data_IF_175640147343
#
_entry.id   IF_175640147343
#
_cell.length_a   1.000
_cell.length_b   1.000
_cell.length_c   1.000
_cell.angle_alpha   90.00
_cell.angle_beta   90.00
_cell.angle_gamma   90.00
#
_symmetry.space_group_name_H-M   'P 1'
#
loop_
_entity.id
_entity.type
_entity.pdbx_description
1 polymer ?
#
# COMPACT_ATOMS: atom_id res chain seq x y z
N UNK A 1 8.90 8.57 -19.50
CA UNK A 1 9.14 7.91 -18.57
C UNK A 1 8.00 7.18 -17.77
N UNK A 2 6.85 6.56 -18.82
CA UNK A 2 5.76 5.83 -18.29
C UNK A 2 6.17 4.10 -18.90
N UNK A 3 5.72 3.13 -17.56
CA UNK A 3 5.56 1.87 -18.24
C UNK A 3 4.28 1.57 -18.20
N UNK A 4 3.77 1.20 -19.13
CA UNK A 4 2.57 0.06 -19.46
C UNK A 4 3.36 -1.45 -20.07
N UNK A 5 2.95 -2.03 -19.31
CA UNK A 5 2.87 -3.49 -19.97
C UNK A 5 2.43 -4.35 -21.40
N UNK A 6 3.58 -4.74 -21.77
CA UNK A 6 3.05 -5.14 -23.27
C UNK A 6 2.15 -6.72 -23.06
N UNK A 7 1.54 -5.73 -24.32
CA UNK A 7 0.29 -7.17 -25.02
C UNK A 7 1.01 -7.61 -26.07
N UNK A 8 0.89 -9.16 -25.35
CA UNK A 8 1.26 -9.92 -27.00
C UNK A 8 -0.38 -10.62 -27.16
N UNK A 9 -0.90 -11.03 -28.32
CA UNK A 9 -1.36 -11.63 -28.88
C UNK A 9 -0.09 -12.67 -29.67
N UNK A 10 -0.37 -13.97 -30.26
CA UNK A 10 -0.41 -14.68 -31.46
C UNK A 10 -0.61 -16.04 -31.00
N UNK A 11 -2.03 -16.69 -30.97
CA UNK A 11 -2.46 -17.46 -32.36
C UNK A 11 -1.70 -18.59 -32.85
N UNK A 12 -2.49 -19.87 -33.21
CA UNK A 12 -3.29 -20.66 -33.10
C UNK A 12 -3.14 -21.85 -34.16
N UNK A 13 -3.73 -23.19 -33.30
CA UNK A 13 -4.23 -24.05 -34.38
C UNK A 13 -4.44 -25.10 -33.30
N UNK A 14 -5.42 -25.74 -32.94
CA UNK A 14 -6.48 -26.65 -33.89
C UNK A 14 -6.27 -28.33 -33.16
N UNK A 15 -7.43 -29.45 -32.88
CA UNK A 15 -8.57 -29.51 -33.63
C UNK A 15 -9.64 -29.87 -31.88
N UNK A 16 -11.00 -29.55 -32.19
CA UNK A 16 -11.88 -30.68 -32.58
C UNK A 16 -11.41 -31.90 -31.91
N UNK A 17 -11.97 -32.78 -31.12
CA UNK A 17 -13.78 -32.94 -30.97
C UNK A 17 -14.16 -33.70 -30.03
N UNK A 18 -15.83 -33.68 -29.78
CA UNK A 18 -16.59 -34.04 -28.44
C UNK A 18 -16.72 -35.45 -28.82
N UNK A 19 -17.43 -36.18 -27.39
CA UNK A 19 -17.12 -37.56 -27.14
C UNK A 19 -18.65 -38.33 -27.54
N UNK A 20 -18.57 -39.26 -28.19
CA UNK A 20 -19.61 -40.23 -28.73
C UNK A 20 -19.47 -41.78 -29.00
N UNK A 21 -20.33 -42.09 -27.67
CA UNK A 21 -21.27 -43.19 -27.68
C UNK A 21 -20.64 -44.59 -28.36
N UNK A 22 -20.70 -45.91 -28.15
CA UNK A 22 -21.60 -47.05 -28.14
C UNK A 22 -20.28 -48.38 -28.48
N UNK A 23 -20.34 -49.29 -27.60
CA UNK A 23 -20.10 -50.87 -27.86
C UNK A 23 -19.82 -51.42 -29.42
N UNK A 24 -19.15 -52.76 -29.91
CA UNK A 24 -19.78 -54.00 -28.84
C UNK A 24 -18.72 -54.90 -28.29
N UNK A 25 -18.94 -55.97 -28.03
CA UNK A 25 -18.01 -57.06 -27.43
C UNK A 25 -18.42 -58.51 -28.72
N UNK A 26 -16.99 -58.36 -29.16
CA UNK A 26 -17.51 -59.59 -30.35
C UNK A 26 -16.59 -60.88 -29.71
N UNK A 27 -17.51 -62.05 -29.73
CA UNK A 27 -17.38 -63.64 -29.77
C UNK A 27 -15.85 -63.97 -29.59
N UNK A 28 -15.54 -65.04 -29.08
CA UNK A 28 -14.92 -66.20 -29.46
C UNK A 28 -15.69 -67.71 -28.84
N UNK A 29 -15.96 -68.67 -29.12
CA UNK A 29 -16.48 -69.58 -29.28
C UNK A 29 -16.55 -70.78 -30.22
N UNK A 30 -16.30 -71.98 -30.65
CA UNK A 30 -15.69 -73.25 -29.99
C UNK A 30 -14.90 -74.13 -30.88
N UNK A 31 -14.35 -75.46 -30.57
CA UNK A 31 -13.95 -77.01 -31.19
C UNK A 31 -12.52 -76.55 -32.39
N UNK A 32 -11.47 -77.00 -32.42
CA UNK A 32 -11.97 -78.65 -32.38
C UNK A 32 -10.51 -79.72 -32.01
N UNK A 33 -11.17 -80.72 -31.22
CA UNK A 33 -10.24 -81.77 -31.75
C UNK A 33 -8.20 -82.29 -31.40
N UNK A 34 -9.01 -83.54 -30.70
CA UNK A 34 -7.60 -85.04 -31.16
C UNK A 34 -6.27 -84.52 -31.08
N UNK A 35 -5.23 -85.32 -30.23
CA UNK A 35 -5.23 -86.44 -30.04
C UNK A 35 -3.78 -87.24 -29.56
N UNK A 36 -3.56 -88.48 -29.19
CA UNK A 36 -2.27 -88.71 -28.12
C UNK A 36 -2.39 -89.77 -27.12
N UNK A 37 -2.71 -90.72 -27.74
CA UNK A 37 -2.43 -91.65 -26.62
C UNK A 37 -0.67 -92.45 -26.67
N UNK A 38 -0.88 -93.52 -25.45
CA UNK A 38 0.88 -93.68 -25.46
C UNK A 38 0.98 -94.58 -24.08
N UNK A 39 0.38 -96.07 -23.85
CA UNK A 39 0.81 -96.36 -23.11
C UNK A 39 2.16 -97.02 -22.50
N UNK A 40 2.70 -97.14 -21.39
CA UNK A 40 2.66 -98.78 -20.46
C UNK A 40 3.18 -98.69 -19.46
N UNK A 41 3.17 -99.60 -18.14
CA UNK A 41 3.97 -99.88 -17.27
C UNK A 41 3.33 -99.51 -15.97
N UNK A 42 3.18 -100.26 -15.06
CA UNK A 42 2.96 -101.77 -14.32
C UNK A 42 3.89 -101.57 -13.20
N UNK A 43 2.81 -101.55 -11.91
CA UNK A 43 3.88 -102.22 -10.88
C UNK A 43 4.15 -100.70 -9.51
N UNK A 44 2.90 -100.49 -8.61
CA UNK A 44 3.12 -100.62 -7.29
C UNK A 44 1.82 -100.57 -7.03
N UNK A 45 1.03 -101.27 -6.61
CA UNK A 45 -0.78 -101.39 -5.82
C UNK A 45 0.32 -101.62 -4.67
N UNK A 46 -0.94 -100.72 -3.43
CA UNK A 46 -0.81 -100.62 -2.49
C UNK A 46 -0.35 -99.09 -1.59
N UNK A 47 0.67 -98.54 -2.29
CA UNK A 47 0.83 -96.85 -1.94
C UNK A 47 0.01 -95.76 -3.23
N UNK A 48 -0.65 -96.53 -3.83
CA UNK A 48 -1.12 -95.68 -4.96
C UNK A 48 -2.69 -95.38 -4.65
N UNK A 49 -3.20 -96.19 -3.56
CA UNK A 49 -4.54 -95.87 -3.33
C UNK A 49 -4.56 -94.99 -2.30
N UNK A 50 -3.82 -94.49 -1.50
CA UNK A 50 -3.47 -93.76 -0.30
C UNK A 50 -2.87 -92.54 -0.83
N UNK A 51 -1.60 -92.33 -1.72
CA UNK A 51 -1.48 -90.95 -2.74
C UNK A 51 -2.85 -90.41 -3.64
N UNK A 52 -3.47 -91.17 -4.39
CA UNK A 52 -4.65 -90.62 -4.72
C UNK A 52 -5.48 -90.17 -3.71
N UNK A 53 -5.71 -91.05 -2.64
CA UNK A 53 -6.93 -90.04 -1.47
C UNK A 53 -5.85 -89.24 -1.51
N UNK A 54 -4.66 -89.03 -0.62
CA UNK A 54 -4.39 -87.51 -0.11
C UNK A 54 -4.12 -86.86 -1.31
N UNK A 55 -3.55 -87.24 -2.52
CA UNK A 55 -3.54 -85.64 -3.71
C UNK A 55 -5.14 -85.27 -4.03
N UNK A 56 -6.39 -86.13 -3.78
CA UNK A 56 -7.53 -86.04 -4.26
C UNK A 56 -8.29 -84.72 -3.01
N UNK A 57 -7.57 -85.19 -1.73
CA UNK A 57 -7.67 -84.16 -0.45
C UNK A 57 -7.05 -83.26 -0.80
N UNK A 58 -5.79 -82.80 -0.90
CA UNK A 58 -5.42 -81.63 -1.02
C UNK A 58 -5.82 -80.65 -1.98
N UNK A 59 -6.36 -81.64 -3.33
CA UNK A 59 -6.76 -80.44 -4.58
C UNK A 59 -7.86 -80.01 -4.38
N UNK A 60 -9.10 -81.25 -3.73
CA UNK A 60 -10.34 -80.74 -2.51
C UNK A 60 -10.07 -79.21 -1.91
N UNK A 61 -9.41 -79.41 -1.22
CA UNK A 61 -8.99 -78.64 -0.06
C UNK A 61 -8.22 -77.10 -0.98
N UNK A 62 -7.69 -77.11 -1.69
CA UNK A 62 -7.47 -75.87 -2.55
C UNK A 62 -8.30 -75.46 -3.74
N UNK A 63 -9.49 -76.12 -3.69
CA UNK A 63 -10.47 -75.71 -4.84
C UNK A 63 -11.52 -75.43 -4.11
N UNK A 64 -11.71 -75.84 -2.52
CA UNK A 64 -12.54 -75.47 -1.53
C UNK A 64 -12.17 -74.05 -1.23
N UNK A 65 -10.86 -73.77 -0.65
CA UNK A 65 -10.34 -72.13 -0.74
C UNK A 65 -10.39 -71.38 -1.61
N UNK A 66 -10.37 -71.90 -3.05
CA UNK A 66 -10.74 -70.89 -4.50
C UNK A 66 -12.29 -70.55 -4.29
N UNK A 67 -12.85 -71.69 -4.29
CA UNK A 67 -14.87 -71.63 -4.40
C UNK A 67 -15.25 -70.73 -2.97
N UNK A 68 -14.53 -70.42 -1.69
CA UNK A 68 -14.90 -69.61 -0.86
C UNK A 68 -14.53 -68.13 -1.11
N UNK A 69 -12.86 -67.84 -1.43
CA UNK A 69 -12.49 -66.75 -2.01
C UNK A 69 -13.25 -66.43 -3.22
N UNK A 70 -13.69 -66.91 -4.34
CA UNK A 70 -14.78 -66.46 -5.51
C UNK A 70 -15.80 -65.87 -5.45
N UNK A 71 -16.25 -66.97 -4.12
CA UNK A 71 -17.97 -66.55 -3.30
C UNK A 71 -17.83 -65.01 -2.80
N UNK A 72 -16.80 -65.56 -1.80
CA UNK A 72 -16.67 -63.65 -0.95
C UNK A 72 -16.50 -62.61 -1.67
N UNK A 73 -15.99 -62.97 -2.83
CA UNK A 73 -15.31 -61.78 -3.84
C UNK A 73 -17.03 -61.07 -4.77
N UNK A 74 -17.32 -62.14 -5.15
CA UNK A 74 -18.81 -61.93 -5.81
C UNK A 74 -19.74 -61.49 -4.56
N UNK A 75 -19.81 -62.06 -3.56
CA UNK A 75 -20.65 -61.26 -2.38
C UNK A 75 -20.33 -60.03 -2.30
N UNK A 76 -18.85 -59.77 -2.27
CA UNK A 76 -18.31 -58.33 -2.11
C UNK A 76 -19.29 -57.34 -3.07
N UNK A 77 -18.81 -57.98 -4.36
CA UNK A 77 -19.30 -57.04 -5.59
C UNK A 77 -20.85 -56.64 -5.97
N UNK A 78 -21.28 -57.98 -5.41
CA UNK A 78 -23.06 -57.60 -4.95
C UNK A 78 -22.92 -56.30 -4.29
N UNK A 79 -22.73 -56.53 -3.02
CA UNK A 79 -22.67 -55.50 -2.36
C UNK A 79 -22.58 -53.88 -2.30
N UNK A 80 -21.48 -53.95 -3.28
CA UNK A 80 -20.72 -52.50 -3.86
C UNK A 80 -21.76 -52.23 -4.63
N UNK A 81 -22.30 -53.31 -5.75
CA UNK A 81 -23.72 -53.00 -6.19
C UNK A 81 -24.59 -52.34 -5.92
N UNK A 82 -25.00 -53.34 -4.75
CA UNK A 82 -26.47 -52.60 -4.19
C UNK A 82 -26.21 -51.45 -3.21
N UNK A 83 -25.36 -51.22 -2.95
CA UNK A 83 -24.94 -50.04 -2.46
C UNK A 83 -24.62 -48.73 -3.43
N UNK A 84 -24.12 -48.54 -4.43
CA UNK A 84 -23.98 -47.97 -5.59
C UNK A 84 -25.72 -47.25 -6.23
N UNK A 85 -26.60 -48.58 -6.13
CA UNK A 85 -27.63 -48.40 -6.38
C UNK A 85 -28.89 -47.70 -5.84
N UNK A 86 -28.26 -48.13 -4.03
CA UNK A 86 -28.99 -46.96 -3.28
C UNK A 86 -28.79 -45.66 -3.05
N UNK A 87 -27.31 -45.52 -3.27
CA UNK A 87 -26.96 -44.66 -3.32
C UNK A 87 -27.48 -42.82 -4.78
N UNK A 88 -27.96 -44.08 -5.58
CA UNK A 88 -28.29 -43.55 -6.73
C UNK A 88 -30.12 -43.49 -6.29
N UNK A 89 -30.75 -43.85 -5.84
CA UNK A 89 -31.80 -43.73 -5.37
C UNK A 89 -32.32 -43.18 -4.70
N UNK A 90 -31.64 -42.81 -3.71
CA UNK A 90 -31.29 -41.78 -2.59
C UNK A 90 -31.13 -40.25 -3.41
N UNK A 91 -30.24 -40.10 -4.88
CA UNK A 91 -30.24 -38.79 -5.16
C UNK A 91 -31.58 -38.44 -5.76
N UNK A 92 -31.83 -39.57 -6.77
CA UNK A 92 -33.08 -39.26 -7.80
C UNK A 92 -34.16 -39.45 -7.12
N UNK A 93 -34.32 -40.27 -5.72
CA UNK A 93 -35.52 -40.13 -5.05
C UNK A 93 -35.81 -38.54 -4.33
N UNK A 94 -34.45 -38.01 -3.91
CA UNK A 94 -34.57 -36.44 -3.46
C UNK A 94 -34.81 -35.47 -4.68
N UNK A 95 -34.09 -35.79 -5.84
CA UNK A 95 -34.42 -34.82 -7.45
C UNK A 95 -36.38 -35.02 -7.66
N UNK A 96 -36.98 -36.24 -7.44
CA UNK A 96 -38.22 -36.46 -7.79
C UNK A 96 -39.08 -35.70 -6.37
N UNK A 97 -38.51 -36.03 -5.22
CA UNK A 97 -39.29 -35.22 -4.66
C UNK A 97 -39.58 -33.74 -4.60
N UNK A 98 -37.78 -32.88 -4.75
CA UNK A 98 -38.10 -31.48 -5.18
C UNK A 98 -38.95 -31.41 -6.26
N UNK A 99 -39.24 -31.98 -6.76
CA UNK A 99 -40.03 -31.88 -8.40
C UNK A 99 -41.63 -31.77 -7.76
N UNK A 100 -41.52 -32.89 -7.26
CA UNK A 100 -43.33 -33.14 -6.63
C UNK A 100 -43.61 -32.12 -5.41
N UNK A 101 -42.26 -31.33 -4.59
CA UNK A 101 -43.20 -30.39 -3.92
C UNK A 101 -42.98 -29.03 -4.54
N UNK A 102 -42.39 -29.20 -5.58
CA UNK A 102 -42.13 -27.68 -6.35
C UNK A 102 -43.71 -27.62 -7.48
N UNK A 103 -44.04 -28.82 -7.83
CA UNK A 103 -45.45 -28.84 -8.45
C UNK A 103 -46.71 -28.78 -7.78
N UNK A 104 -46.53 -29.28 -6.55
CA UNK A 104 -47.59 -28.91 -5.63
C UNK A 104 -47.96 -27.23 -5.19
N UNK A 105 -46.89 -26.78 -4.90
CA UNK A 105 -46.88 -24.95 -4.88
C UNK A 105 -46.63 -24.51 -5.82
N UNK A 106 -46.48 -24.92 -7.14
CA UNK A 106 -45.95 -24.09 -8.28
C UNK A 106 -46.99 -22.72 -8.46
N UNK A 107 -47.77 -22.16 -8.50
CA UNK A 107 -48.55 -20.65 -8.52
C UNK A 107 -48.57 -20.43 -6.89
N UNK A 108 -47.97 -20.66 -5.80
CA UNK A 108 -47.43 -20.19 -4.80
C UNK A 108 -46.23 -19.88 -4.83
N UNK A 109 -45.34 -20.72 -5.80
CA UNK A 109 -43.47 -20.16 -5.72
C UNK A 109 -43.74 -19.10 -6.77
N UNK A 110 -44.90 -19.19 -7.74
CA UNK A 110 -44.87 -17.77 -8.81
C UNK A 110 -45.06 -16.46 -8.63
N UNK A 111 -45.99 -16.57 -7.92
CA UNK A 111 -46.59 -15.46 -7.31
C UNK A 111 -45.77 -14.54 -6.01
N UNK A 112 -45.09 -15.39 -5.11
CA UNK A 112 -44.40 -15.12 -4.31
C UNK A 112 -43.00 -14.30 -4.99
N UNK A 113 -42.44 -15.44 -5.59
CA UNK A 113 -41.12 -15.01 -6.57
C UNK A 113 -41.80 -13.76 -7.52
N UNK A 114 -42.89 -13.52 -8.48
CA UNK A 114 -43.10 -12.41 -9.05
C UNK A 114 -43.00 -11.73 -7.59
N UNK A 115 -44.11 -11.19 -7.06
CA UNK A 115 -43.88 -9.99 -6.17
C UNK A 115 -42.55 -10.22 -5.28
N UNK A 116 -41.94 -10.82 -5.46
CA UNK A 116 -40.55 -10.43 -4.39
C UNK A 116 -39.12 -9.61 -5.67
N UNK A 117 -39.26 -10.44 -7.12
CA UNK A 117 -38.71 -9.87 -8.23
C UNK A 117 -39.20 -8.26 -8.60
N UNK A 118 -40.53 -8.11 -8.74
CA UNK A 118 -41.10 -6.77 -8.56
C UNK A 118 -40.57 -6.13 -7.25
N UNK A 119 -40.42 -6.09 -6.25
CA UNK A 119 -40.28 -5.37 -5.13
C UNK A 119 -38.48 -5.31 -5.70
N UNK A 120 -37.80 -6.05 -5.35
CA UNK A 120 -36.61 -6.30 -5.94
C UNK A 120 -35.94 -5.03 -6.95
N UNK A 121 -36.56 -5.09 -7.85
CA UNK A 121 -36.95 -4.27 -9.62
C UNK A 121 -37.12 -2.96 -9.09
N UNK A 122 -37.68 -2.30 -8.41
CA UNK A 122 -38.76 -1.42 -8.00
C UNK A 122 -37.24 -0.65 -6.36
N UNK A 123 -36.79 -1.35 -6.19
CA UNK A 123 -35.85 -1.09 -5.47
C UNK A 123 -34.41 -0.47 -6.05
N UNK A 124 -33.92 -1.27 -6.93
CA UNK A 124 -32.89 -1.04 -8.24
C UNK A 124 -33.18 -0.15 -9.15
N UNK A 125 -34.40 0.59 -9.09
CA UNK A 125 -34.75 1.60 -10.34
C UNK A 125 -34.68 2.36 -8.91
N UNK A 126 -35.17 3.23 -7.90
CA UNK A 126 -34.69 3.65 -6.69
C UNK A 126 -33.72 3.90 -6.82
N UNK A 127 -32.90 3.17 -6.46
CA UNK A 127 -30.79 3.27 -6.20
C UNK A 127 -30.71 3.84 -6.88
N UNK A 128 -30.80 3.52 -8.63
CA UNK A 128 -30.37 3.73 -9.82
C UNK A 128 -30.47 5.74 -10.18
N UNK A 129 -31.91 5.89 -9.47
CA UNK A 129 -32.43 7.20 -9.34
C UNK A 129 -31.71 7.73 -8.53
N UNK A 130 -31.28 7.51 -7.72
CA UNK A 130 -30.59 8.11 -6.20
C UNK A 130 -29.12 8.44 -6.91
N UNK A 131 -28.09 7.33 -7.43
CA UNK A 131 -27.05 7.16 -7.65
C UNK A 131 -27.00 7.98 -8.72
N UNK A 132 -28.04 8.54 -9.85
CA UNK A 132 -27.69 9.45 -11.10
C UNK A 132 -27.84 10.59 -10.36
N UNK A 133 -28.74 10.97 -9.27
CA UNK A 133 -28.56 12.36 -8.52
C UNK A 133 -27.76 12.69 -8.07
N UNK A 134 -26.84 11.79 -7.23
CA UNK A 134 -25.50 12.12 -6.81
C UNK A 134 -23.82 12.26 -7.39
N UNK A 135 -23.90 11.59 -8.42
CA UNK A 135 -23.28 11.63 -9.43
C UNK A 135 -23.94 12.97 -10.24
N UNK A 136 -24.84 13.59 -10.48
CA UNK A 136 -24.81 15.02 -10.83
C UNK A 136 -24.39 15.65 -10.14
N UNK A 137 -24.68 15.47 -8.74
CA UNK A 137 -24.74 16.60 -7.67
C UNK A 137 -22.93 16.94 -7.88
N UNK A 138 -22.23 15.48 -7.71
CA UNK A 138 -20.70 15.49 -7.23
C UNK A 138 -20.65 16.60 -8.94
N UNK A 139 -20.94 16.05 -9.92
CA UNK A 139 -20.54 17.04 -11.28
C UNK A 139 -20.88 18.41 -11.24
N UNK A 140 -21.96 18.69 -10.58
CA UNK A 140 -22.59 20.40 -10.15
C UNK A 140 -21.01 20.74 -9.27
N UNK A 141 -20.98 20.42 -8.02
CA UNK A 141 -20.05 20.55 -6.84
C UNK A 141 -18.57 20.88 -7.62
N UNK A 142 -18.13 19.95 -8.82
CA UNK A 142 -16.96 20.18 -9.22
C UNK A 142 -16.77 21.12 -9.91
N UNK A 143 -18.39 21.47 -11.26
CA UNK A 143 -18.12 22.89 -11.57
C UNK A 143 -17.68 24.11 -10.97
N UNK A 144 -18.67 23.98 -9.84
CA UNK A 144 -18.88 25.08 -8.67
C UNK A 144 -16.96 25.08 -8.46
N UNK A 145 -16.32 23.78 -7.95
CA UNK A 145 -15.54 24.07 -7.29
C UNK A 145 -14.56 25.00 -8.60
N UNK A 146 -14.23 24.46 -9.68
CA UNK A 146 -13.32 25.07 -11.16
C UNK A 146 -14.06 26.60 -10.38
N UNK A 147 -15.17 27.03 -10.65
CA UNK A 147 -15.70 28.59 -11.00
C UNK A 147 -15.42 29.18 -9.49
N UNK A 148 -15.16 28.35 -8.48
CA UNK A 148 -14.57 29.19 -6.94
C UNK A 148 -13.26 29.06 -7.35
N UNK A 149 -12.48 28.47 -7.36
CA UNK A 149 -11.08 28.32 -7.81
C UNK A 149 -10.65 29.83 -8.66
N UNK A 150 -11.34 29.73 -9.84
CA UNK A 150 -10.56 30.66 -10.79
C UNK A 150 -11.19 31.93 -10.61
N UNK A 151 -12.49 32.44 -9.64
CA UNK A 151 -12.94 33.54 -9.20
C UNK A 151 -12.11 34.18 -7.82
N UNK A 152 -11.58 33.01 -7.14
CA UNK A 152 -10.78 33.28 -5.97
C UNK A 152 -9.12 33.76 -6.38
N UNK A 153 -9.34 33.08 -7.44
CA UNK A 153 -7.25 33.67 -8.31
C UNK A 153 -7.72 34.58 -8.42
N UNK A 154 -8.33 34.55 -9.54
CA UNK A 154 -8.88 37.01 -10.02
C UNK A 154 -8.99 37.72 -8.38
N UNK A 155 -9.90 37.12 -8.27
CA UNK A 155 -9.82 38.42 -6.96
C UNK A 155 -8.71 38.33 -6.06
N UNK A 156 -8.04 37.45 -5.89
CA UNK A 156 -6.44 37.39 -4.91
C UNK A 156 -5.75 38.24 -5.68
N UNK A 157 -5.26 37.90 -7.26
CA UNK A 157 -4.40 38.51 -7.66
C UNK A 157 -4.12 39.67 -7.76
N UNK A 158 -4.81 40.94 -7.68
CA UNK A 158 -4.55 42.14 -7.19
C UNK A 158 -4.11 42.52 -5.98
N UNK A 159 -4.44 41.65 -4.90
CA UNK A 159 -3.99 42.09 -3.51
C UNK A 159 -2.11 41.06 -3.22
N UNK A 160 -2.32 40.24 -4.32
CA UNK A 160 -1.00 39.37 -4.04
C UNK A 160 0.12 40.52 -4.86
N UNK A 161 -0.54 40.80 -6.01
CA UNK A 161 0.63 42.12 -6.42
C UNK A 161 0.85 43.28 -5.27
N UNK A 162 -0.32 44.06 -4.64
CA UNK A 162 -0.46 44.78 -3.93
C UNK A 162 0.35 44.54 -2.97
N UNK A 163 0.82 42.95 -1.64
CA UNK A 163 1.29 43.18 -0.97
C UNK A 163 2.77 42.34 -1.64
N UNK A 164 3.07 41.95 -2.94
CA UNK A 164 4.28 42.25 -3.56
C UNK A 164 5.27 43.05 -3.66
N UNK A 165 4.36 43.86 -4.22
CA UNK A 165 5.06 45.48 -4.41
C UNK A 165 5.38 46.46 -3.10
N UNK A 166 4.32 46.42 -2.10
CA UNK A 166 4.33 46.45 -0.73
C UNK A 166 5.92 46.37 -0.16
N UNK A 167 5.59 45.00 -0.02
CA UNK A 167 7.07 44.30 0.14
C UNK A 167 8.33 44.26 -0.20
N UNK A 168 8.61 44.89 -1.80
CA UNK A 168 9.36 45.24 -2.19
C UNK A 168 9.92 46.98 -1.72
N UNK A 169 8.89 47.46 -1.39
CA UNK A 169 9.42 49.19 -1.23
C UNK A 169 9.53 49.07 0.57
N UNK A 170 9.34 47.99 1.32
CA UNK A 170 9.84 48.26 2.29
C UNK A 170 11.25 47.63 2.51
N UNK A 171 11.51 46.64 1.48
CA UNK A 171 12.90 46.76 1.24
C UNK A 171 14.19 47.40 1.03
N UNK A 172 13.30 47.84 -0.24
CA UNK A 172 13.87 49.54 -0.78
C UNK A 172 14.41 49.83 0.95
N UNK A 173 13.03 50.90 1.10
CA UNK A 173 13.46 51.21 2.63
C UNK A 173 14.96 51.04 3.44
N UNK A 174 14.62 49.70 3.80
CA UNK A 174 14.89 48.98 4.93
C UNK A 174 16.69 49.15 4.49
N UNK A 175 17.19 48.42 2.69
CA UNK A 175 18.41 49.13 2.47
C UNK A 175 19.05 50.18 2.27
N UNK A 176 18.04 51.60 2.20
CA UNK A 176 18.41 52.84 2.47
C UNK A 176 18.54 53.21 3.69
N UNK A 177 18.11 52.64 4.54
CA UNK A 177 18.37 52.98 5.95
C UNK A 177 19.60 52.63 6.27
N UNK A 178 19.77 50.96 5.96
CA UNK A 178 21.31 50.65 6.31
C UNK A 178 22.62 51.58 5.80
N UNK A 179 22.08 52.02 4.86
CA UNK A 179 22.90 52.83 3.85
C UNK A 179 23.53 54.25 4.75
N UNK A 180 22.31 55.34 5.26
CA UNK A 180 22.16 56.00 5.44
C UNK A 180 22.99 55.56 7.33
N UNK A 181 22.19 54.83 8.00
CA UNK A 181 22.94 54.23 9.36
C UNK A 181 24.83 54.37 8.89
N UNK A 182 25.29 53.51 8.13
CA UNK A 182 26.29 54.01 7.80
C UNK A 182 27.41 55.29 7.36
N UNK A 183 26.79 55.84 6.61
CA UNK A 183 27.06 57.18 6.34
C UNK A 183 26.80 58.02 7.93
N UNK A 184 25.95 57.81 8.54
CA UNK A 184 25.98 58.41 10.12
C UNK A 184 27.09 58.29 10.29
N UNK A 185 27.70 57.26 10.52
CA UNK A 185 28.56 56.09 11.38
C UNK A 185 30.43 56.63 10.90
N UNK A 186 30.04 57.13 9.91
CA UNK A 186 31.29 57.56 9.35
C UNK A 186 31.27 58.74 8.94
N UNK A 187 30.34 59.46 9.15
CA UNK A 187 30.23 61.60 9.41
C UNK A 187 30.70 61.38 10.95
N UNK A 188 30.09 60.72 11.96
CA UNK A 188 30.25 60.58 13.69
C UNK A 188 32.20 60.53 13.77
N UNK A 189 32.88 59.77 12.95
CA UNK A 189 34.01 58.74 13.44
C UNK A 189 34.98 60.63 12.41
N UNK A 190 33.97 61.00 11.52
CA UNK A 190 35.40 62.34 10.62
C UNK A 190 34.89 63.08 11.50
N UNK A 191 33.87 63.48 12.32
CA UNK A 191 34.00 64.29 13.84
C UNK A 191 35.12 64.24 14.46
N UNK A 192 34.85 62.70 15.22
CA UNK A 192 35.91 62.28 16.04
C UNK A 192 37.46 62.97 15.94
N UNK A 193 37.88 62.20 14.05
CA UNK A 193 39.04 62.74 14.05
C UNK A 193 39.55 64.41 13.77
N UNK A 194 38.69 65.22 13.33
CA UNK A 194 38.73 66.74 13.11
C UNK A 194 39.20 67.02 14.67
N UNK A 195 38.57 66.91 15.56
CA UNK A 195 38.65 67.25 17.48
C UNK A 195 40.01 66.77 17.41
N UNK A 196 40.12 64.93 17.28
CA UNK A 196 41.74 64.77 17.55
C UNK A 196 42.74 65.48 16.78
N UNK A 197 42.47 65.72 15.41
CA UNK A 197 43.42 66.99 14.56
C UNK A 197 43.65 67.87 15.42
N UNK A 198 42.01 68.48 15.56
CA UNK A 198 42.70 69.92 16.32
C UNK A 198 43.23 70.44 17.75
N UNK A 199 42.92 69.58 18.34
CA UNK A 199 43.85 68.86 19.71
C UNK A 199 45.18 68.93 19.36
N UNK A 200 45.59 68.18 18.53
CA UNK A 200 47.31 67.91 18.02
C UNK A 200 47.92 68.96 17.68
N UNK A 201 46.98 69.62 16.79
CA UNK A 201 47.60 70.82 15.82
C UNK A 201 48.05 72.09 16.56
N UNK A 202 46.85 72.25 17.75
CA UNK A 202 46.74 73.58 19.28
C UNK A 202 48.21 72.87 19.65
N UNK A 203 47.92 71.80 20.34
CA UNK A 203 49.03 71.27 20.94
C UNK A 203 50.57 71.65 20.30
N UNK A 204 50.82 71.57 19.08
CA UNK A 204 51.73 71.18 18.61
C UNK A 204 52.39 72.98 18.24
N UNK A 205 51.37 73.52 17.96
CA UNK A 205 51.68 74.86 17.64
C UNK A 205 51.90 75.60 18.92
N UNK A 206 51.18 75.22 19.91
CA UNK A 206 51.71 76.20 21.14
C UNK A 206 53.30 75.49 21.66
N UNK A 207 53.59 74.21 21.29
CA UNK A 207 54.78 74.11 21.68
C UNK A 207 55.89 74.62 20.97
N UNK A 208 55.67 75.37 19.88
CA UNK A 208 56.29 75.81 18.67
C UNK A 208 56.63 77.56 19.73
N UNK A 209 55.56 77.93 19.90
CA UNK A 209 55.69 78.98 20.90
C UNK A 209 56.40 79.07 22.00
N UNK A 210 56.39 78.01 22.52
CA UNK A 210 57.23 77.79 23.63
C UNK A 210 58.34 77.20 23.67
N UNK A 211 59.37 76.87 22.40
CA UNK A 211 60.44 76.66 22.09
C UNK A 211 60.86 78.37 21.52
N UNK A 212 60.06 78.72 21.03
CA UNK A 212 60.93 80.46 20.69
C UNK A 212 60.72 81.10 21.69
N UNK A 213 59.72 80.97 22.73
CA UNK A 213 60.15 81.92 23.97
C UNK A 213 61.78 81.04 24.79
N UNK A 214 61.63 79.83 24.88
CA UNK A 214 62.94 79.43 25.33
C UNK A 214 64.00 79.60 24.70
N UNK A 215 64.10 79.86 23.36
CA UNK A 215 65.68 80.32 22.40
C UNK A 215 65.10 81.57 22.79
N UNK A 216 64.19 82.50 22.73
CA UNK A 216 64.77 84.66 22.90
C UNK A 216 65.27 84.23 24.05
N UNK A 217 65.04 83.93 25.31
CA UNK A 217 65.65 84.02 26.40
C UNK A 217 66.82 83.52 26.43
N UNK A 218 67.18 82.43 26.37
CA UNK A 218 69.05 82.27 26.30
C UNK A 218 69.87 83.08 25.08
N UNK A 219 68.85 84.00 23.73
CA UNK A 219 69.90 84.46 23.28
C UNK A 219 69.66 85.61 23.87
N UNK A 220 68.59 86.01 24.84
CA UNK A 220 68.72 87.53 25.59
C UNK A 220 69.64 87.46 26.37
N UNK A 221 70.10 86.19 27.23
CA UNK A 221 70.20 86.20 28.39
C UNK A 221 71.74 86.37 28.28
N UNK A 222 72.35 85.48 26.97
CA UNK A 222 73.75 85.46 25.86
C UNK A 222 73.84 86.74 25.85
N UNK A 223 73.31 87.70 25.04
CA UNK A 223 73.18 88.47 25.22
C UNK A 223 73.86 89.96 25.90
N UNK A 224 73.23 89.64 27.57
CA UNK A 224 73.02 90.67 28.48
C UNK A 224 74.40 90.08 28.78
N UNK A 225 75.03 88.94 29.01
CA UNK A 225 76.32 88.17 29.50
C UNK A 225 77.41 89.18 28.89
N UNK A 226 77.46 89.08 27.52
CA UNK A 226 78.67 89.82 26.13
C UNK A 226 78.63 91.35 26.87
N UNK A 227 77.63 91.92 26.96
CA UNK A 227 77.28 93.16 26.85
C UNK A 227 77.85 93.91 28.48
N UNK A 228 77.97 92.84 29.54
CA UNK A 228 78.46 93.40 30.72
C UNK A 228 79.77 92.70 31.02
N UNK A 229 80.11 92.23 29.77
CA UNK A 229 81.59 91.83 29.33
C UNK A 229 82.19 93.04 28.90
N UNK A 230 82.91 94.01 29.12
CA UNK A 230 83.63 95.36 28.71
C UNK A 230 84.86 95.37 28.13
N UNK A 231 84.65 93.91 27.10
CA UNK A 231 85.74 94.20 26.24
C UNK A 231 84.92 93.29 24.73
N UNK A 232 84.14 93.21 25.13
CA UNK A 232 83.30 92.54 23.78
C UNK A 232 83.03 92.99 22.89
N UNK A 233 83.76 92.60 21.47
CA UNK A 233 83.91 92.98 20.15
C UNK A 233 82.77 94.24 19.65
N UNK A 234 82.38 95.18 19.16
CA UNK A 234 81.06 95.24 18.61
C UNK A 234 80.15 94.82 17.83
N UNK A 235 81.03 94.31 17.11
CA UNK A 235 80.56 92.84 16.12
C UNK A 235 79.87 91.67 15.97
N UNK A 236 80.32 91.17 17.57
CA UNK A 236 79.64 90.25 17.98
C UNK A 236 78.41 90.51 18.65
N UNK A 237 78.20 91.75 19.38
CA UNK A 237 77.26 92.40 20.15
C UNK A 237 75.85 92.78 18.92
N UNK A 238 76.32 93.38 18.07
CA UNK A 238 75.44 93.64 16.80
C UNK A 238 74.93 92.35 16.24
N UNK A 239 75.62 91.35 15.96
CA UNK A 239 75.14 89.68 15.91
C UNK A 239 74.10 89.43 16.36
N UNK A 240 74.15 89.66 17.79
CA UNK A 240 73.50 89.08 18.90
C UNK A 240 72.49 89.50 18.75
N UNK A 241 72.33 91.20 19.03
CA UNK A 241 71.28 91.89 18.90
C UNK A 241 70.18 91.49 17.56
N UNK A 242 70.91 91.22 16.31
CA UNK A 242 69.95 90.54 15.02
C UNK A 242 69.81 89.73 15.30
N UNK A 243 70.25 88.54 16.12
CA UNK A 243 69.30 87.02 16.52
C UNK A 243 68.77 87.21 17.32
N UNK A 244 68.28 88.27 18.54
CA UNK A 244 67.51 89.15 19.52
C UNK A 244 66.11 89.04 18.39
N UNK A 245 66.08 89.95 17.53
CA UNK A 245 65.40 90.67 16.61
C UNK A 245 65.16 89.48 15.75
N UNK A 246 65.65 88.67 15.21
CA UNK A 246 65.01 87.27 14.22
C UNK A 246 64.24 86.43 15.40
N UNK A 247 64.98 86.33 16.31
CA UNK A 247 63.83 85.49 17.52
C UNK A 247 62.97 86.28 18.18
N UNK A 248 62.53 87.39 17.88
CA UNK A 248 61.32 87.81 18.18
C UNK A 248 60.40 87.77 17.19
N UNK A 249 60.97 87.84 15.60
CA UNK A 249 60.08 87.91 14.76
C UNK A 249 59.56 86.38 14.60
N UNK A 250 60.39 85.37 15.11
CA UNK A 250 60.16 83.93 15.15
C UNK A 250 59.28 83.59 15.81
N UNK A 251 58.70 84.14 17.60
CA UNK A 251 57.91 84.21 18.27
C UNK A 251 56.72 84.85 17.69
N UNK A 252 57.02 86.28 17.27
CA UNK A 252 55.37 86.93 16.39
C UNK A 252 54.96 85.74 15.60
N UNK A 253 55.84 84.98 14.85
CA UNK A 253 54.88 84.11 13.70
C UNK A 253 54.75 83.15 14.41
N UNK A 254 55.30 82.05 15.38
CA UNK A 254 54.70 81.00 16.11
C UNK A 254 53.25 81.29 16.69
N UNK A 255 53.26 82.90 17.67
CA UNK A 255 52.23 83.69 18.19
C UNK A 255 50.95 83.17 16.59
N UNK A 256 51.41 84.01 15.80
CA UNK A 256 50.31 83.91 14.76
C UNK A 256 49.92 82.46 14.13
N UNK A 257 51.01 81.60 14.03
CA UNK A 257 50.69 80.30 13.58
C UNK A 257 49.73 79.38 14.24
N UNK A 258 49.74 79.84 16.09
CA UNK A 258 48.55 79.77 17.04
C UNK A 258 47.20 79.63 16.52
N UNK A 259 46.89 81.39 16.39
CA UNK A 259 45.98 82.12 16.12
C UNK A 259 45.37 81.30 14.94
N UNK A 260 46.28 81.46 13.67
CA UNK A 260 45.99 80.93 12.38
C UNK A 260 45.26 79.39 12.54
N UNK A 261 46.44 78.90 13.08
CA UNK A 261 45.73 76.80 13.41
C UNK A 261 44.72 76.69 14.16
N UNK A 262 44.57 77.06 14.97
CA UNK A 262 43.12 77.59 15.94
C UNK A 262 41.81 77.68 15.18
N UNK A 263 42.34 78.88 14.47
CA UNK A 263 40.68 79.44 13.22
C UNK A 263 40.73 78.31 12.43
N UNK A 264 41.51 77.71 11.44
CA UNK A 264 41.56 76.60 10.47
C UNK A 264 40.95 75.41 11.39
N UNK A 265 41.23 74.81 12.24
CA UNK A 265 40.73 73.43 12.98
C UNK A 265 39.57 74.16 13.53
N UNK A 266 39.27 74.94 14.28
CA UNK A 266 37.65 75.06 14.22
C UNK A 266 36.77 75.46 13.46
N UNK A 267 37.32 75.69 12.26
CA UNK A 267 36.06 75.73 10.60
C UNK A 267 35.97 74.01 10.41
N UNK A 268 37.26 73.13 10.21
CA UNK A 268 37.10 71.81 10.61
C UNK A 268 36.34 70.86 11.02
N UNK A 269 36.33 71.07 12.28
CA UNK A 269 35.52 70.83 13.49
C UNK A 269 33.88 71.59 13.38
N UNK A 270 33.71 72.55 12.74
CA UNK A 270 32.37 72.76 12.55
C UNK A 270 31.93 72.60 11.14
N UNK A 271 32.22 72.54 10.50
CA UNK A 271 32.38 71.57 9.08
C UNK A 271 31.35 69.74 9.57
N UNK A 272 32.42 69.25 10.20
CA UNK A 272 32.50 68.05 10.60
C UNK A 272 31.06 67.78 11.50
N UNK A 273 30.90 68.76 12.45
CA UNK A 273 29.71 68.66 13.11
C UNK A 273 27.89 69.06 12.17
N UNK A 274 28.28 69.95 11.12
CA UNK A 274 27.54 70.36 10.47
C UNK A 274 27.20 69.32 9.27
N UNK A 275 28.30 68.57 8.83
CA UNK A 275 28.06 67.23 8.06
C UNK A 275 27.13 66.37 8.79
N UNK A 276 27.64 65.62 10.25
CA UNK A 276 26.96 64.98 11.02
C UNK A 276 25.45 65.26 11.44
N UNK A 277 25.47 66.63 11.53
CA UNK A 277 23.96 66.73 12.00
C UNK A 277 22.76 66.70 10.88
N UNK A 278 23.41 66.78 9.46
CA UNK A 278 22.80 66.70 8.40
C UNK A 278 22.33 65.42 7.90
N UNK A 279 23.53 64.62 8.22
CA UNK A 279 23.11 63.39 8.07
C UNK A 279 22.18 62.50 9.07
N UNK A 280 22.30 63.27 10.58
CA UNK A 280 21.53 62.41 11.59
C UNK A 280 20.12 62.63 11.29
N UNK A 281 19.54 64.18 10.65
CA UNK A 281 18.40 64.57 10.37
C UNK A 281 17.47 63.62 8.91
N UNK A 282 18.71 63.24 7.79
CA UNK A 282 18.28 62.45 7.15
C UNK A 282 18.04 60.94 7.59
N UNK A 283 18.79 60.69 8.79
CA UNK A 283 18.13 59.13 9.25
C UNK A 283 16.95 59.01 9.67
N UNK A 284 16.55 59.98 10.44
CA UNK A 284 15.28 59.94 11.56
C UNK A 284 14.40 60.00 10.32
N UNK A 285 14.24 61.03 8.93
CA UNK A 285 13.57 61.13 7.91
C UNK A 285 13.18 59.30 7.23
N UNK A 286 14.50 58.84 6.96
CA UNK A 286 14.76 57.55 6.65
C UNK A 286 14.07 56.37 7.78
N UNK A 287 14.39 56.42 8.75
CA UNK A 287 13.73 55.56 10.16
C UNK A 287 12.36 55.48 9.69
N UNK A 288 11.89 56.77 9.89
CA UNK A 288 10.13 56.88 9.68
C UNK A 288 9.92 56.66 8.66
N UNK A 289 10.67 56.79 7.09
CA UNK A 289 9.28 56.08 5.72
C UNK A 289 10.02 54.89 5.98
N UNK A 290 11.03 53.71 6.83
CA UNK A 290 11.48 52.51 6.17
C UNK A 290 10.06 51.87 7.93
N UNK A 291 9.77 52.76 8.83
CA UNK A 291 8.48 52.24 9.38
C UNK A 291 7.43 52.01 8.82
N UNK A 292 7.05 52.78 8.20
CA UNK A 292 5.99 53.20 7.97
C UNK A 292 5.89 52.47 6.70
N UNK A 293 6.87 52.52 5.82
CA UNK A 293 6.29 51.10 4.58
C UNK A 293 6.63 49.75 5.11
N UNK A 294 6.88 49.24 6.60
CA UNK A 294 7.07 47.94 7.14
C UNK A 294 5.59 47.81 7.11
N UNK A 295 4.99 48.90 8.15
CA UNK A 295 3.71 48.36 8.83
C UNK A 295 2.70 48.66 7.62
N UNK A 296 2.83 49.01 6.79
CA UNK A 296 2.17 49.09 5.57
C UNK A 296 2.38 47.59 4.83
N UNK A 297 3.43 46.85 4.51
CA UNK A 297 3.41 45.70 3.71
C UNK A 297 3.13 44.87 4.90
N UNK A 298 3.00 45.03 6.24
CA UNK A 298 3.10 43.79 7.10
C UNK A 298 1.13 44.29 7.09
N UNK A 299 0.57 45.11 6.98
CA UNK A 299 -1.12 45.44 6.97
C UNK A 299 -1.49 44.68 5.52
N UNK A 300 -0.91 44.97 4.29
CA UNK A 300 -1.00 44.26 3.56
C UNK A 300 -0.84 42.67 3.04
N UNK A 301 -0.06 41.85 3.81
CA UNK A 301 0.47 40.36 3.95
C UNK A 301 -0.76 40.02 4.92
N UNK A 302 -1.42 40.93 5.75
CA UNK A 302 -2.35 40.19 7.00
C UNK A 302 -3.50 40.04 5.94
N UNK A 303 -3.62 41.23 5.20
CA UNK A 303 -5.12 41.59 4.11
C UNK A 303 -5.12 39.89 3.21
N UNK A 304 -3.69 40.03 2.67
CA UNK A 304 -3.96 38.98 1.28
C UNK A 304 -4.14 37.50 2.14
N UNK A 305 -3.15 36.87 3.26
CA UNK A 305 -3.36 35.93 3.98
C UNK A 305 -4.78 35.46 4.17
N UNK A 306 -5.64 36.77 4.73
CA UNK A 306 -6.86 36.34 5.48
C UNK A 306 -7.83 36.10 4.66
N UNK A 307 -7.72 37.07 3.03
CA UNK A 307 -8.16 36.61 1.85
C UNK A 307 -8.39 35.21 1.30
N UNK A 308 -6.95 34.86 1.26
CA UNK A 308 -6.49 33.54 0.76
C UNK A 308 -6.66 32.43 1.76
N UNK A 309 -6.85 32.48 3.00
CA UNK A 309 -7.36 31.33 3.68
C UNK A 309 -8.81 31.41 3.67
N UNK A 310 -9.96 32.35 3.73
CA UNK A 310 -11.21 32.39 3.54
C UNK A 310 -11.46 31.90 2.15
N UNK A 311 -10.59 31.79 1.05
CA UNK A 311 -11.06 31.23 -0.56
C UNK A 311 -10.75 29.83 0.07
N UNK A 312 -10.03 29.53 0.44
CA UNK A 312 -9.02 28.15 0.88
C UNK A 312 -9.87 27.19 1.45
N UNK A 313 -10.68 27.66 2.43
CA UNK A 313 -11.71 27.16 3.57
C UNK A 313 -13.39 26.74 2.61
N UNK A 314 -13.25 27.78 2.03
CA UNK A 314 -14.42 28.15 0.70
C UNK A 314 -14.35 26.37 -0.58
N UNK A 315 -13.10 26.43 -0.71
CA UNK A 315 -13.10 25.20 -1.48
C UNK A 315 -12.68 24.34 -0.92
N UNK A 316 -11.84 23.75 0.23
CA UNK A 316 -12.16 22.96 1.01
C UNK A 316 -14.09 22.45 1.08
N UNK A 317 -14.74 23.30 2.28
CA UNK A 317 -15.78 22.93 2.03
C UNK A 317 -16.75 22.36 0.88
N UNK A 318 -15.97 22.37 -0.42
CA UNK A 318 -16.73 21.42 -1.94
C UNK A 318 -16.20 20.43 -2.15
N UNK A 319 -15.16 20.54 -1.67
CA UNK A 319 -14.16 18.73 -1.64
C UNK A 319 -14.91 18.10 -0.60
N UNK A 320 -14.58 18.87 0.51
CA UNK A 320 -15.60 17.48 1.60
C UNK A 320 -17.16 17.54 0.92
N UNK A 321 -18.18 18.23 0.48
CA UNK A 321 -19.17 18.04 0.49
C UNK A 321 -19.07 16.98 -1.23
N UNK A 322 -18.14 16.76 -2.56
CA UNK A 322 -17.80 15.90 -3.26
C UNK A 322 -17.13 14.58 -2.50
N UNK A 323 -16.58 14.43 -1.57
CA UNK A 323 -15.61 13.33 -1.17
C UNK A 323 -17.14 12.69 -0.54
N UNK A 324 -18.35 13.15 0.07
CA UNK A 324 -19.39 13.01 0.75
C UNK A 324 -20.53 12.36 -0.72
N UNK A 325 -20.40 12.70 -1.50
CA UNK A 325 -21.63 12.85 -2.95
C UNK A 325 -21.01 11.61 -3.07
N UNK A 326 -19.54 11.59 -3.29
CA UNK A 326 -18.94 9.99 -3.34
C UNK A 326 -19.23 9.37 -3.10
N UNK A 327 -18.91 9.02 -1.51
CA UNK A 327 -18.86 8.07 -0.90
C UNK A 327 -20.75 7.30 -1.09
N UNK A 328 -21.82 8.47 -0.72
CA UNK A 328 -23.25 7.97 -1.35
C UNK A 328 -23.23 7.32 -2.73
N UNK A 329 -22.28 7.47 -3.75
CA UNK A 329 -22.65 6.65 -5.05
C UNK A 329 -21.87 5.62 -4.74
N UNK A 330 -20.57 5.00 -3.90
CA UNK A 330 -19.80 3.83 -3.53
C UNK A 330 -20.88 3.04 -2.44
N UNK A 331 -21.43 3.55 -1.81
CA UNK A 331 -22.63 2.60 -1.26
C UNK A 331 -23.65 2.73 -2.06
N UNK A 332 -24.07 3.51 -2.82
CA UNK A 332 -25.66 3.07 -3.57
C UNK A 332 -25.07 2.00 -4.82
N UNK A 333 -23.95 1.68 -5.23
CA UNK A 333 -23.25 1.05 -6.15
C UNK A 333 -23.44 -0.41 -5.22
N UNK A 334 -22.29 -0.56 -4.42
CA UNK A 334 -22.72 -1.40 -3.28
C UNK A 334 -24.12 -2.31 -2.56
N UNK A 335 -24.76 -1.44 -2.52
CA UNK A 335 -26.20 -1.81 -2.56
C UNK A 335 -26.62 -2.42 -4.08
N UNK A 336 -26.73 -1.81 -4.80
CA UNK A 336 -26.90 -2.21 -6.41
C UNK A 336 -26.93 -3.56 -6.37
N UNK A 337 -25.29 -3.73 -6.26
CA UNK A 337 -24.79 -5.45 -6.40
C UNK A 337 -25.37 -6.40 -5.67
N UNK A 338 -25.84 -6.04 -4.35
CA UNK A 338 -26.51 -7.18 -3.80
C UNK A 338 -27.97 -7.78 -3.78
N UNK A 339 -28.55 -6.40 -4.21
CA UNK A 339 -29.88 -6.62 -4.83
C UNK A 339 -30.33 -7.15 -6.30
N UNK A 340 -29.13 -6.64 -7.13
CA UNK A 340 -29.14 -8.09 -7.91
C UNK A 340 -28.75 -9.52 -7.81
N UNK A 341 -27.85 -9.75 -7.10
CA UNK A 341 -27.33 -11.31 -6.32
C UNK A 341 -29.04 -11.33 -5.77
N UNK A 342 -29.62 -10.65 -4.79
CA UNK A 342 -30.56 -11.31 -4.73
C UNK A 342 -32.00 -11.33 -5.37
N UNK A 343 -31.63 -10.45 -6.46
CA UNK A 343 -32.53 -10.57 -7.75
C UNK A 343 -32.56 -11.93 -8.59
N UNK A 344 -31.22 -12.12 -8.41
CA UNK A 344 -30.73 -13.36 -9.23
C UNK A 344 -30.98 -14.84 -8.93
N UNK A 345 -31.04 -14.99 -7.74
CA UNK A 345 -31.22 -15.46 -7.07
C UNK A 345 -32.80 -16.21 -6.64
N UNK A 346 -33.77 -15.14 -6.31
CA UNK A 346 -35.05 -15.40 -6.61
C UNK A 346 -35.85 -15.69 -8.00
N UNK A 347 -34.94 -15.19 -9.21
CA UNK A 347 -35.08 -15.56 -10.92
C UNK A 347 -34.60 -17.05 -11.00
N UNK A 348 -34.02 -17.63 -10.24
CA UNK A 348 -33.12 -19.05 -10.28
C UNK A 348 -34.46 -19.94 -10.08
N UNK A 349 -35.00 -19.37 -8.30
CA UNK A 349 -35.99 -20.06 -8.11
C UNK A 349 -36.90 -20.36 -9.08
N UNK A 350 -37.22 -18.91 -9.58
CA UNK A 350 -38.71 -18.55 -10.72
C UNK A 350 -38.61 -19.81 -12.19
N UNK A 351 -37.48 -19.54 -12.48
CA UNK A 351 -36.71 -20.69 -13.35
C UNK A 351 -36.79 -22.11 -13.15
N UNK A 352 -36.48 -22.34 -11.55
CA UNK A 352 -36.47 -23.79 -11.66
C UNK A 352 -37.85 -24.60 -11.78
N UNK A 353 -39.10 -23.56 -10.99
CA UNK A 353 -40.25 -23.75 -11.14
C UNK A 353 -41.28 -24.00 -12.59
N UNK A 354 -40.26 -22.92 -12.75
CA UNK A 354 -41.03 -23.04 -14.71
C UNK A 354 -40.67 -24.35 -15.21
N UNK A 355 -39.51 -24.47 -15.03
CA UNK A 355 -39.03 -26.19 -16.03
C UNK A 355 -39.48 -27.21 -15.31
N UNK A 356 -39.56 -27.15 -14.03
CA UNK A 356 -40.20 -28.24 -13.45
C UNK A 356 -41.89 -28.40 -13.88
N UNK A 357 -42.21 -27.24 -13.76
CA UNK A 357 -43.84 -26.95 -14.26
C UNK A 357 -44.02 -27.52 -15.61
N UNK A 358 -42.96 -27.11 -16.84
CA UNK A 358 -43.27 -27.18 -18.10
C UNK A 358 -42.85 -28.74 -18.75
N UNK A 359 -42.20 -29.41 -17.64
CA UNK A 359 -41.65 -30.80 -17.89
C UNK A 359 -41.96 -32.16 -16.99
N UNK A 360 -43.75 -32.08 -16.97
CA UNK A 360 -44.39 -32.93 -16.34
C UNK A 360 -43.46 -34.49 -16.71
N UNK A 361 -43.55 -34.75 -18.26
CA UNK A 361 -42.87 -36.04 -18.18
C UNK A 361 -41.59 -36.42 -18.12
N UNK A 362 -40.71 -35.60 -18.00
CA UNK A 362 -39.72 -36.08 -17.02
C UNK A 362 -40.11 -36.31 -15.54
N UNK A 363 -40.81 -35.41 -14.63
CA UNK A 363 -41.14 -36.52 -13.78
C UNK A 363 -41.66 -37.53 -13.35
N UNK A 364 -42.38 -37.98 -14.60
CA UNK A 364 -43.23 -38.93 -14.53
C UNK A 364 -42.23 -40.13 -15.00
N UNK A 365 -41.29 -39.88 -15.77
CA UNK A 365 -40.43 -40.81 -16.00
C UNK A 365 -39.03 -41.08 -14.82
N UNK A 366 -38.74 -40.22 -14.27
CA UNK A 366 -37.95 -40.06 -12.77
C UNK A 366 -38.44 -41.09 -11.60
N UNK A 367 -40.18 -40.79 -12.00
CA UNK A 367 -40.63 -41.56 -10.65
C UNK A 367 -40.91 -43.54 -11.26
N UNK A 368 -40.72 -43.19 -12.64
CA UNK A 368 -41.22 -44.60 -13.26
C UNK A 368 -39.50 -45.55 -12.70
N UNK A 369 -38.54 -44.82 -13.01
CA UNK A 369 -36.77 -45.01 -12.98
C UNK A 369 -36.68 -45.52 -11.41
N UNK A 370 -36.78 -44.68 -10.28
CA UNK A 370 -37.05 -44.45 -8.58
C UNK A 370 -37.86 -46.00 -8.12
N UNK A 371 -38.98 -46.23 -9.01
CA UNK A 371 -39.67 -47.53 -8.76
C UNK A 371 -39.01 -48.32 -9.40
N UNK A 372 -38.38 -48.55 -10.54
CA UNK A 372 -37.51 -49.55 -11.11
C UNK A 372 -36.36 -49.86 -10.40
N UNK A 373 -35.54 -49.04 -10.45
CA UNK A 373 -34.27 -49.03 -9.59
C UNK A 373 -34.58 -49.69 -7.69
N UNK A 374 -35.37 -49.26 -7.15
CA UNK A 374 -36.17 -49.92 -5.70
C UNK A 374 -36.28 -51.33 -6.30
N UNK A 375 -37.04 -51.65 -7.19
CA UNK A 375 -37.20 -53.44 -7.76
C UNK A 375 -36.13 -54.11 -7.97
N UNK A 376 -34.81 -53.27 -8.58
CA UNK A 376 -33.90 -53.75 -8.55
C UNK A 376 -33.03 -53.95 -8.20
N UNK A 377 -32.77 -52.92 -6.86
CA UNK A 377 -32.41 -52.92 -5.43
C UNK A 377 -32.91 -54.08 -4.91
N UNK A 378 -34.38 -54.69 -4.36
CA UNK A 378 -34.71 -55.69 -3.66
C UNK A 378 -34.68 -56.93 -4.36
N UNK A 379 -33.81 -57.16 -5.69
CA UNK A 379 -33.47 -58.29 -6.54
C UNK A 379 -32.26 -58.35 -6.12
N UNK A 380 -31.26 -57.51 -6.06
CA UNK A 380 -29.74 -57.06 -5.86
C UNK A 380 -29.79 -57.61 -4.34
N UNK A 381 -30.48 -57.48 -3.31
CA UNK A 381 -30.44 -57.55 -2.08
C UNK A 381 -30.17 -58.97 -1.73
N UNK A 382 -31.52 -59.53 -2.27
CA UNK A 382 -31.80 -60.94 -2.42
C UNK A 382 -30.99 -61.56 -3.13
N UNK A 383 -30.28 -61.36 -4.11
CA UNK A 383 -29.12 -61.79 -4.74
C UNK A 383 -28.29 -62.00 -3.78
N UNK A 384 -27.52 -60.85 -3.34
CA UNK A 384 -26.40 -60.37 -1.99
C UNK A 384 -26.55 -61.59 -0.55
N UNK A 385 -28.38 -61.55 -0.15
CA UNK A 385 -28.48 -62.59 0.81
C UNK A 385 -28.41 -63.95 0.35
N UNK A 386 -28.61 -64.76 -0.67
CA UNK A 386 -28.13 -65.90 -1.56
C UNK A 386 -26.59 -65.94 -2.02
N UNK A 387 -25.48 -65.33 -2.06
CA UNK A 387 -24.65 -65.12 -2.19
C UNK A 387 -23.78 -65.03 -0.64
N UNK A 388 -24.23 -64.67 0.39
CA UNK A 388 -24.13 -64.80 1.54
C UNK A 388 -24.24 -65.87 2.32
N UNK A 389 -25.63 -66.59 1.76
CA UNK A 389 -25.78 -67.90 2.37
C UNK A 389 -24.71 -68.82 2.09
N UNK A 390 -24.65 -69.19 0.76
CA UNK A 390 -23.35 -69.80 -0.10
C UNK A 390 -22.19 -69.85 0.56
N UNK A 391 -21.59 -68.41 0.47
CA UNK A 391 -19.90 -67.94 1.38
C UNK A 391 -20.26 -68.70 2.46
N UNK A 392 -21.52 -68.50 3.38
CA UNK A 392 -21.51 -69.11 4.18
C UNK A 392 -21.31 -70.39 4.52
N UNK A 393 -22.40 -71.00 3.79
CA UNK A 393 -22.87 -72.58 3.62
C UNK A 393 -21.37 -73.19 3.29
N UNK A 394 -20.64 -72.68 1.90
CA UNK A 394 -19.04 -73.55 1.87
C UNK A 394 -18.04 -73.22 2.86
N UNK A 395 -18.18 -72.17 3.37
CA UNK A 395 -17.22 -71.83 5.00
C UNK A 395 -17.20 -72.90 5.99
N UNK A 396 -19.29 -73.25 6.05
CA UNK A 396 -19.35 -74.46 6.94
C UNK A 396 -19.11 -75.87 6.45
N UNK A 397 -19.41 -76.08 5.80
CA UNK A 397 -18.86 -77.14 4.79
C UNK A 397 -17.25 -77.23 4.66
N UNK A 398 -16.65 -76.50 4.65
CA UNK A 398 -15.07 -76.40 4.50
C UNK A 398 -14.84 -76.76 5.94
N UNK A 399 -15.19 -76.04 6.70
CA UNK A 399 -15.08 -76.20 8.03
C UNK A 399 -15.40 -77.61 8.78
N UNK A 400 -16.45 -78.19 8.65
CA UNK A 400 -16.58 -79.47 8.55
C UNK A 400 -16.16 -80.65 7.92
N UNK A 401 -15.24 -80.52 6.95
CA UNK A 401 -14.78 -81.43 5.84
C UNK A 401 -12.97 -81.01 6.57
N UNK A 402 -12.66 -79.79 7.29
CA UNK A 402 -11.66 -79.62 7.97
C UNK A 402 -11.73 -80.51 9.15
N UNK A 403 -12.51 -80.25 10.07
CA UNK A 403 -12.81 -81.14 11.47
C UNK A 403 -12.95 -82.69 10.98
N UNK A 404 -13.58 -83.17 9.87
CA UNK A 404 -13.89 -84.26 9.66
C UNK A 404 -12.34 -84.64 9.02
N UNK A 405 -12.46 -84.23 8.21
CA UNK A 405 -10.75 -84.71 7.73
C UNK A 405 -9.14 -84.57 8.98
N UNK A 406 -9.35 -83.36 9.99
CA UNK A 406 -8.64 -83.52 10.78
C UNK A 406 -9.06 -84.91 11.85
N UNK A 407 -10.36 -85.12 12.26
CA UNK A 407 -10.41 -86.45 12.65
C UNK A 407 -10.28 -87.65 12.41
N UNK A 408 -9.83 -87.68 10.81
CA UNK A 408 -9.38 -88.62 10.33
C UNK A 408 -8.18 -88.87 10.17
N UNK A 409 -7.21 -87.62 9.89
CA UNK A 409 -6.25 -87.83 10.27
C UNK A 409 -5.34 -87.77 11.71
N UNK A 410 -6.46 -87.56 12.80
CA UNK A 410 -6.15 -88.27 13.70
C UNK A 410 -6.55 -89.57 14.37
N UNK A 411 -7.58 -90.22 14.08
CA UNK A 411 -7.69 -91.19 13.76
C UNK A 411 -6.65 -92.51 13.09
N UNK A 412 -6.30 -91.98 12.10
CA UNK A 412 -5.34 -92.80 11.51
C UNK A 412 -3.83 -92.28 12.49
N UNK A 413 -3.33 -91.27 12.75
CA UNK A 413 -2.30 -90.94 13.52
C UNK A 413 -2.24 -91.88 15.30
N UNK A 414 -3.97 -91.91 15.57
CA UNK A 414 -4.05 -92.54 16.63
C UNK A 414 -3.79 -94.39 16.12
N UNK A 415 -4.10 -95.03 14.95
CA UNK A 415 -4.51 -96.48 14.54
C UNK A 415 -2.37 -96.10 14.45
N UNK A 416 -1.85 -95.30 13.75
CA UNK A 416 -0.53 -95.61 13.57
C UNK A 416 0.55 -95.38 14.74
N UNK A 417 -0.20 -94.80 15.82
CA UNK A 417 0.51 -94.89 17.24
C UNK A 417 -0.03 -96.23 17.72
N UNK A 418 -1.30 -96.71 17.75
CA UNK A 418 -1.50 -98.28 18.19
C UNK A 418 -0.82 -99.22 17.74
N UNK A 419 -0.19 -98.66 16.31
CA UNK A 419 0.49 -99.84 15.63
C UNK A 419 1.67 -99.57 16.47
N UNK A 420 2.39 -98.77 16.15
CA UNK A 420 3.63 -98.31 16.60
C UNK A 420 3.60 -98.67 18.19
N UNK A 421 2.99 -99.01 19.25
CA UNK A 421 3.00 -99.48 20.34
C UNK A 421 2.87 -100.81 20.80
N UNK A 422 2.35 -101.30 19.46
CA UNK A 422 1.57 -102.69 19.35
C UNK A 422 2.92 -103.22 18.70
N UNK A 423 3.90 -102.57 17.98
CA UNK A 423 5.23 -102.95 16.82
C UNK A 423 6.38 -102.77 17.93
N UNK A 424 6.02 -101.68 18.58
CA UNK A 424 7.46 -101.61 19.39
C UNK A 424 7.40 -102.74 20.91
N UNK A 425 7.99 -103.72 21.17
CA UNK A 425 8.29 -104.24 22.36
C UNK A 425 8.81 -103.19 23.13
N UNK A 426 8.65 -103.22 24.29
CA UNK A 426 9.07 -102.80 25.71
C UNK A 426 10.48 -103.14 25.99
#
# INVERSE_FOLDING_TARGET
MADEPNTERDEARGMREAPGTQEPIETISPEDAQEGEGENGAGLSVAASTAREAGRSLREGLEAIRNVRAASREHSAGRERAKALREQIEEDGARLGHRDEVEADYQGIVQRQGDALAQLDRQLAELADACQAASARRDQLQQQLDELRRDNEERLRPYRELMESTKGRSDDTARSLSDIRRAVKNADAQMADAVKKREQRIAAANRAVDSAKDRLQKIEAEFSALQKDGSAAPAALGKLQGEVVAEQAHLGAARDEVTRVTAECQQLVDNAQTHLWTQKQSLETVERQNEDARKEADARREEFEGMNNEALTAEKGLEEQMSAAKAELDEGEGRAAKLREEREAEQAVLDDANQIHATPELTAQLRADVAEAKGELERQEAEVARLASTERHLRETTRAKRLLFLGVVLATLVVLVVLLAVLLPR
#
